data_IF_868800431081
#
_entry.id   IF_868800431081
#
_cell.length_a   1.000
_cell.length_b   1.000
_cell.length_c   1.000
_cell.angle_alpha   90.00
_cell.angle_beta   90.00
_cell.angle_gamma   90.00
#
_symmetry.space_group_name_H-M   'P 1'
#
loop_
_entity.id
_entity.type
_entity.pdbx_description
1 polymer ?
#
# COMPACT_ATOMS: atom_id res chain seq x y z
N UNK A 1 0.17 -20.83 20.24
CA UNK A 1 -0.49 -20.10 19.34
C UNK A 1 -1.30 -19.52 18.49
N UNK A 2 -1.93 -18.45 18.80
CA UNK A 2 -3.49 -18.21 18.26
C UNK A 2 -3.18 -17.91 16.76
N UNK A 3 -3.80 -18.68 16.09
CA UNK A 3 -4.47 -18.31 14.41
C UNK A 3 -4.51 -17.20 14.24
N UNK A 4 -3.74 -16.71 13.11
CA UNK A 4 -4.56 -15.13 12.40
C UNK A 4 -5.46 -16.37 11.85
N UNK A 5 -7.13 -15.22 11.94
CA UNK A 5 -8.08 -15.61 11.10
C UNK A 5 -8.11 -14.56 10.49
N UNK A 6 -8.65 -14.69 9.20
CA UNK A 6 -8.91 -13.92 7.97
C UNK A 6 -10.46 -14.37 8.14
N UNK A 7 -11.16 -12.73 7.94
CA UNK A 7 -12.41 -12.71 7.29
C UNK A 7 -12.87 -12.35 5.88
N UNK A 8 -13.10 -12.46 5.27
CA UNK A 8 -13.97 -12.73 4.07
C UNK A 8 -15.38 -12.23 4.27
N UNK A 9 -15.42 -10.40 4.13
CA UNK A 9 -16.79 -10.45 3.63
C UNK A 9 -16.94 -9.65 2.23
N UNK A 10 -18.54 -10.34 1.92
CA UNK A 10 -19.36 -9.87 0.88
C UNK A 10 -20.29 -9.25 1.00
N UNK A 11 -21.04 -8.56 -0.07
CA UNK A 11 -22.11 -7.74 -0.11
C UNK A 11 -23.47 -9.26 -0.55
N UNK A 12 -23.67 -10.02 0.13
CA UNK A 12 -24.59 -10.99 0.02
C UNK A 12 -24.67 -12.23 -0.89
N UNK A 13 -24.28 -11.52 -2.04
CA UNK A 13 -25.06 -11.98 -3.60
C UNK A 13 -24.06 -13.28 -4.26
N UNK A 14 -22.73 -13.13 -3.87
CA UNK A 14 -21.90 -14.08 -4.66
C UNK A 14 -21.10 -15.27 -3.71
N UNK A 15 -21.94 -15.62 -2.39
CA UNK A 15 -21.40 -16.57 -1.79
C UNK A 15 -20.64 -17.59 -2.16
N UNK A 16 -21.36 -18.37 -2.91
CA UNK A 16 -20.71 -19.85 -3.88
C UNK A 16 -19.44 -19.33 -5.06
N UNK A 17 -19.03 -18.65 -5.18
CA UNK A 17 -17.43 -18.91 -6.23
C UNK A 17 -16.49 -18.45 -5.52
N UNK A 18 -16.57 -17.76 -4.43
CA UNK A 18 -15.08 -17.50 -3.30
C UNK A 18 -15.18 -18.59 -2.12
N UNK A 19 -15.76 -19.62 -1.97
CA UNK A 19 -15.43 -20.62 -0.80
C UNK A 19 -14.75 -21.68 -1.76
N UNK A 20 -14.71 -21.81 -2.78
CA UNK A 20 -13.74 -22.92 -3.78
C UNK A 20 -12.06 -22.27 -3.98
N UNK A 21 -12.27 -20.75 -4.04
CA UNK A 21 -10.79 -20.09 -4.74
C UNK A 21 -10.11 -20.12 -3.41
N UNK A 22 -10.54 -19.89 -2.03
CA UNK A 22 -10.36 -19.63 -0.86
C UNK A 22 -9.32 -20.84 -0.02
N UNK A 23 -10.20 -22.06 -0.34
CA UNK A 23 -9.70 -23.22 0.74
C UNK A 23 -8.14 -23.83 0.70
N UNK A 24 -7.64 -23.34 -0.02
CA UNK A 24 -6.11 -23.84 -0.59
C UNK A 24 -5.41 -22.96 0.50
N UNK A 25 -5.24 -22.26 1.51
CA UNK A 25 -4.06 -21.21 1.95
C UNK A 25 -3.90 -22.35 3.55
N UNK A 26 -2.74 -23.40 3.36
CA UNK A 26 -2.54 -24.42 4.27
C UNK A 26 -2.45 -23.27 5.62
N UNK A 27 -3.08 -23.79 6.81
CA UNK A 27 -2.68 -22.87 8.15
C UNK A 27 -3.30 -21.51 8.38
N UNK A 28 -4.35 -20.96 7.56
CA UNK A 28 -4.79 -20.06 7.47
C UNK A 28 -6.51 -20.47 8.01
N UNK A 29 -7.27 -19.97 9.37
CA UNK A 29 -8.51 -20.12 9.55
C UNK A 29 -9.45 -18.95 8.97
N UNK A 30 -10.25 -19.26 8.63
CA UNK A 30 -11.43 -18.82 7.39
C UNK A 30 -12.65 -18.67 8.02
N UNK A 31 -13.10 -16.96 7.65
CA UNK A 31 -14.31 -16.95 8.22
C UNK A 31 -14.89 -15.91 7.36
N UNK A 32 -16.65 -15.81 7.04
CA UNK A 32 -17.55 -15.40 6.51
C UNK A 32 -17.99 -14.60 6.89
N UNK A 33 -18.15 -13.33 6.42
CA UNK A 33 -19.40 -12.30 7.23
C UNK A 33 -20.02 -11.46 6.34
N UNK A 34 -21.12 -10.35 6.75
CA UNK A 34 -21.25 -9.32 5.93
C UNK A 34 -20.31 -8.10 6.76
N UNK A 35 -20.55 -7.21 5.75
CA UNK A 35 -19.39 -6.40 6.21
C UNK A 35 -20.20 -5.00 7.06
N UNK A 36 -21.94 -5.18 6.87
CA UNK A 36 -22.63 -4.60 7.96
C UNK A 36 -22.53 -4.84 9.04
N UNK A 37 -21.84 -5.96 9.45
CA UNK A 37 -21.60 -6.51 10.73
C UNK A 37 -20.54 -6.61 11.28
N UNK A 38 -19.78 -6.28 10.16
CA UNK A 38 -17.79 -6.04 11.02
C UNK A 38 -17.94 -4.88 11.75
N UNK A 39 -18.37 -4.83 12.69
CA UNK A 39 -18.27 -3.79 13.80
C UNK A 39 -16.99 -4.26 14.68
N UNK A 40 -16.87 -3.33 14.78
CA UNK A 40 -15.35 -3.55 16.25
C UNK A 40 -15.03 -4.92 17.19
N UNK A 41 -16.61 -5.13 17.23
CA UNK A 41 -16.78 -6.02 18.39
C UNK A 41 -16.78 -7.21 18.16
N UNK A 42 -17.28 -7.59 16.81
CA UNK A 42 -17.32 -8.47 15.88
C UNK A 42 -15.78 -8.96 15.92
N UNK A 43 -15.32 -8.65 15.17
CA UNK A 43 -13.50 -8.58 14.57
C UNK A 43 -12.69 -8.67 15.92
N UNK A 44 -13.18 -8.17 17.00
CA UNK A 44 -12.38 -8.00 18.53
C UNK A 44 -12.72 -9.56 18.55
N UNK A 45 -13.88 -10.07 19.29
CA UNK A 45 -14.31 -11.08 19.53
C UNK A 45 -13.43 -12.20 18.71
N UNK A 46 -13.46 -12.49 17.52
CA UNK A 46 -13.11 -13.36 16.34
C UNK A 46 -11.47 -13.14 16.42
N UNK A 47 -10.78 -12.25 17.12
CA UNK A 47 -8.89 -11.76 17.27
C UNK A 47 -9.12 -11.84 15.35
N UNK A 48 -9.54 -11.04 14.82
CA UNK A 48 -8.90 -11.06 13.29
C UNK A 48 -8.10 -10.25 13.20
N UNK A 49 -7.09 -10.49 12.80
CA UNK A 49 -5.73 -9.33 12.35
C UNK A 49 -6.04 -9.03 10.84
N UNK A 50 -6.39 -9.62 9.85
CA UNK A 50 -7.13 -9.47 8.80
C UNK A 50 -7.81 -9.71 8.38
N UNK A 51 -8.40 -8.78 7.30
CA UNK A 51 -10.01 -8.85 6.88
C UNK A 51 -9.68 -8.60 5.35
N UNK A 52 -10.34 -9.31 4.32
CA UNK A 52 -10.44 -9.25 2.74
C UNK A 52 -11.60 -8.81 2.59
N UNK A 53 -11.83 -7.80 2.24
CA UNK A 53 -13.44 -7.11 1.61
C UNK A 53 -13.67 -7.09 0.10
N UNK A 54 -14.48 -7.79 -0.22
CA UNK A 54 -15.06 -8.00 -1.46
C UNK A 54 -16.15 -7.47 -1.91
N UNK A 55 -16.37 -5.84 -2.42
CA UNK A 55 -16.94 -5.06 -2.97
C UNK A 55 -16.28 -3.85 -3.18
N UNK A 56 -17.22 -3.61 -4.29
CA UNK A 56 -17.00 -2.47 -5.24
C UNK A 56 -17.71 -0.81 -4.48
N UNK A 57 -17.79 -0.71 -3.31
CA UNK A 57 -17.80 0.24 -2.66
C UNK A 57 -17.35 0.51 -1.25
N UNK A 58 -16.94 1.91 -1.54
CA UNK A 58 -15.31 2.42 -0.89
C UNK A 58 -16.08 2.77 0.61
N UNK A 59 -17.38 2.69 1.02
CA UNK A 59 -17.53 2.61 2.39
C UNK A 59 -17.55 1.29 2.73
N UNK A 60 -17.86 0.49 2.65
CA UNK A 60 -17.29 -1.32 3.18
C UNK A 60 -16.44 -1.32 3.97
N UNK A 61 -15.17 -0.73 3.27
CA UNK A 61 -13.74 -0.97 3.64
C UNK A 61 -13.82 0.25 4.74
N UNK A 62 -14.16 1.64 4.88
CA UNK A 62 -14.07 2.60 5.33
C UNK A 62 -14.55 2.26 6.81
N UNK A 63 -15.87 1.43 6.91
CA UNK A 63 -16.19 1.39 8.09
C UNK A 63 -15.37 0.48 9.03
N UNK A 64 -13.89 -0.05 8.29
CA UNK A 64 -12.86 -0.80 9.44
C UNK A 64 -12.11 0.26 9.40
N UNK A 65 -12.17 1.26 9.21
CA UNK A 65 -11.15 2.50 9.81
C UNK A 65 -11.13 2.37 11.04
N UNK A 66 -11.89 2.21 11.78
CA UNK A 66 -12.16 2.30 13.32
C UNK A 66 -11.70 0.95 13.95
N UNK A 67 -11.30 0.32 13.43
CA UNK A 67 -10.61 -1.22 13.77
C UNK A 67 -8.85 -1.45 13.65
N UNK A 68 -8.30 -2.31 14.40
CA UNK A 68 -7.12 -2.62 13.95
C UNK A 68 -6.89 -3.37 13.28
N UNK A 69 -7.75 -4.02 12.40
CA UNK A 69 -7.27 -4.76 11.44
C UNK A 69 -6.70 -4.43 10.19
N UNK A 70 -5.96 -5.09 9.79
CA UNK A 70 -5.34 -5.07 8.56
C UNK A 70 -6.51 -5.63 7.56
N UNK A 71 -6.30 -4.35 6.27
CA UNK A 71 -7.06 -4.65 4.95
C UNK A 71 -6.51 -5.29 3.87
N UNK A 72 -7.36 -6.05 3.10
CA UNK A 72 -7.09 -5.97 1.81
C UNK A 72 -8.52 -5.86 1.08
N UNK A 73 -8.62 -5.05 0.47
CA UNK A 73 -9.46 -4.79 -1.16
C UNK A 73 -9.59 -4.92 -2.54
N UNK A 74 -10.54 -6.47 -2.25
CA UNK A 74 -10.78 -6.62 -3.16
C UNK A 74 -11.55 -6.57 -4.32
N UNK A 75 -12.00 -6.22 -5.59
CA UNK A 75 -12.83 -5.46 -6.17
C UNK A 75 -13.38 -7.14 -7.04
N UNK A 76 -14.94 -6.88 -7.15
CA UNK A 76 -15.50 -7.79 -8.11
C UNK A 76 -15.41 -7.17 -9.13
N UNK A 77 -15.49 -7.94 -10.50
CA UNK A 77 -15.37 -7.76 -11.61
C UNK A 77 -16.12 -6.87 -12.44
N UNK A 78 -17.64 -6.72 -11.88
CA UNK A 78 -18.79 -5.86 -11.83
C UNK A 78 -18.96 -4.62 -11.57
N UNK A 79 -19.38 -3.75 -11.78
CA UNK A 79 -18.97 -2.44 -10.66
C UNK A 79 -18.19 -1.12 -10.98
N UNK A 80 -18.22 -0.15 -10.35
CA UNK A 80 -16.94 0.81 -9.94
C UNK A 80 -17.34 2.31 -10.65
N UNK A 81 -17.37 2.42 -11.76
CA UNK A 81 -17.18 3.66 -12.87
C UNK A 81 -18.18 4.98 -12.18
N UNK A 82 -19.36 4.92 -12.52
CA UNK A 82 -20.20 6.20 -11.84
C UNK A 82 -20.66 5.77 -10.54
N UNK A 83 -20.49 5.37 -9.64
CA UNK A 83 -20.43 5.00 -8.09
C UNK A 83 -19.11 5.84 -7.39
N UNK A 84 -18.09 5.24 -7.97
CA UNK A 84 -16.85 5.86 -8.21
C UNK A 84 -16.40 7.47 -8.00
N UNK A 85 -17.14 7.77 -9.36
CA UNK A 85 -17.21 9.32 -9.76
C UNK A 85 -18.12 10.38 -8.94
N UNK A 86 -19.10 9.50 -8.51
CA UNK A 86 -20.09 10.12 -7.60
C UNK A 86 -19.23 10.32 -6.22
N UNK A 87 -18.27 9.80 -5.76
CA UNK A 87 -18.29 9.30 -4.09
C UNK A 87 -16.58 9.59 -3.92
N UNK A 88 -16.00 10.33 -4.97
CA UNK A 88 -14.51 10.54 -5.40
C UNK A 88 -13.69 10.46 -4.39
N UNK A 89 -14.18 11.30 -2.82
CA UNK A 89 -13.17 11.73 -2.17
C UNK A 89 -13.33 10.32 -0.91
N UNK A 90 -14.21 9.47 -0.74
CA UNK A 90 -14.79 8.26 -0.25
C UNK A 90 -13.23 7.03 -1.16
N UNK A 91 -13.56 6.93 -2.05
CA UNK A 91 -12.55 6.36 -3.25
C UNK A 91 -10.78 6.46 -2.68
N UNK A 92 -10.83 7.48 -2.96
CA UNK A 92 -9.79 8.28 -2.20
C UNK A 92 -9.20 8.04 -0.85
N UNK A 93 -9.63 7.92 0.13
CA UNK A 93 -9.49 6.87 1.49
C UNK A 93 -9.48 6.26 1.73
N UNK A 94 -10.61 5.05 0.96
CA UNK A 94 -10.74 3.78 0.67
C UNK A 94 -9.33 3.31 0.26
N UNK A 95 -8.84 3.60 -1.06
CA UNK A 95 -7.79 3.08 -1.83
C UNK A 95 -6.34 3.63 -0.72
N UNK A 96 -5.97 4.86 -0.07
CA UNK A 96 -5.47 5.35 0.87
C UNK A 96 -5.47 4.40 2.21
N UNK A 97 -6.34 3.60 2.76
CA UNK A 97 -6.58 3.19 4.20
C UNK A 97 -6.16 1.68 3.73
N UNK A 98 -6.56 1.05 2.34
CA UNK A 98 -6.62 -0.48 2.39
C UNK A 98 -5.24 -0.65 2.26
N UNK A 99 -4.50 -1.59 2.63
CA UNK A 99 -3.47 -2.28 3.00
C UNK A 99 -3.09 -2.92 1.40
N UNK A 100 -3.80 -3.23 0.76
CA UNK A 100 -3.27 -3.66 -0.61
C UNK A 100 -5.44 -3.60 -1.44
N UNK A 101 -4.78 -3.47 -2.47
CA UNK A 101 -5.99 -3.37 -3.26
C UNK A 101 -5.62 -4.96 -4.31
N UNK A 102 -6.38 -5.30 -4.74
CA UNK A 102 -6.52 -6.75 -5.85
C UNK A 102 -7.85 -6.11 -7.03
N UNK A 103 -7.51 -5.68 -7.96
CA UNK A 103 -8.26 -4.98 -8.99
C UNK A 103 -7.29 -5.87 -10.83
N UNK A 104 -8.32 -5.36 -11.05
CA UNK A 104 -8.51 -5.55 -12.76
C UNK A 104 -7.31 -4.28 -13.51
N UNK A 105 -7.28 -4.85 -14.33
CA UNK A 105 -5.78 -3.81 -15.37
C UNK A 105 -6.82 -2.41 -15.60
N UNK A 106 -7.83 -2.82 -15.96
CA UNK A 106 -9.00 -1.92 -16.11
C UNK A 106 -9.35 -0.66 -14.75
N UNK A 107 -9.90 -1.29 -13.95
CA UNK A 107 -10.36 -0.49 -12.29
C UNK A 107 -8.68 0.01 -12.08
N UNK A 108 -7.61 -0.34 -12.78
CA UNK A 108 -6.50 -0.11 -11.79
C UNK A 108 -6.17 1.04 -13.21
N UNK A 109 -6.37 1.37 -14.08
CA UNK A 109 -6.21 2.62 -14.94
C UNK A 109 -7.56 3.66 -14.57
N UNK A 110 -8.57 3.01 -13.74
CA UNK A 110 -10.23 3.76 -13.81
C UNK A 110 -9.57 4.61 -12.26
N UNK A 111 -8.60 4.08 -11.40
CA UNK A 111 -8.59 4.74 -10.18
C UNK A 111 -7.28 5.67 -10.55
N UNK A 112 -6.37 5.52 -11.54
CA UNK A 112 -5.14 6.42 -12.08
C UNK A 112 -5.93 7.47 -12.84
N UNK A 113 -6.95 7.75 -13.34
CA UNK A 113 -7.61 8.95 -14.11
C UNK A 113 -8.65 9.63 -13.14
N UNK A 114 -9.07 8.66 -11.98
CA UNK A 114 -10.10 9.54 -11.25
C UNK A 114 -9.46 10.38 -10.05
N UNK A 115 -8.32 9.49 -9.32
CA UNK A 115 -7.96 9.62 -8.56
C UNK A 115 -6.40 10.10 -8.48
N UNK A 116 -5.54 10.93 -7.60
CA UNK A 116 -4.24 11.31 -7.43
C UNK A 116 -3.76 9.42 -6.64
N UNK A 117 -4.04 8.28 -6.64
CA UNK A 117 -3.58 7.11 -6.18
C UNK A 117 -3.39 6.11 -7.43
N UNK A 118 -2.16 5.67 -7.66
CA UNK A 118 -2.01 4.79 -8.77
C UNK A 118 -1.74 3.21 -7.70
N UNK A 119 -2.63 1.99 -8.33
CA UNK A 119 -2.65 0.93 -7.82
C UNK A 119 -2.49 -0.10 -9.08
N UNK A 120 -1.11 -0.83 -8.16
CA UNK A 120 -0.78 -2.13 -9.10
C UNK A 120 -1.58 -3.11 -9.17
N UNK A 121 -2.14 -3.24 -10.59
CA UNK A 121 -3.53 -3.97 -11.14
C UNK A 121 -2.83 -5.59 -10.76
N UNK A 122 -3.94 -6.74 -10.59
CA UNK A 122 -3.27 -8.32 -10.73
C UNK A 122 -2.34 -8.30 -9.89
N UNK A 123 -2.11 -8.03 -9.02
CA UNK A 123 -1.65 -8.59 -7.59
C UNK A 123 -2.56 -10.18 -7.34
N UNK A 124 -1.64 -10.80 -7.16
CA UNK A 124 -2.14 -12.11 -6.54
C UNK A 124 -2.64 -12.11 -5.12
N UNK A 125 -3.65 -13.17 -4.32
CA UNK A 125 -4.12 -12.95 -3.13
C UNK A 125 -3.22 -13.16 -2.00
N UNK A 126 -2.53 -14.33 -2.36
CA UNK A 126 -1.19 -14.69 -1.85
C UNK A 126 -0.15 -13.71 -1.81
N UNK A 127 -0.19 -12.50 -2.68
CA UNK A 127 1.48 -11.52 -2.30
C UNK A 127 0.13 -10.65 -1.25
N UNK A 128 -0.84 -10.21 -2.17
CA UNK A 128 -1.93 -9.53 -0.91
C UNK A 128 -1.53 -9.87 0.54
N UNK A 129 -2.01 -10.75 1.01
CA UNK A 129 -1.97 -11.94 1.99
C UNK A 129 -0.13 -11.04 2.59
N UNK A 130 0.82 -11.34 2.23
CA UNK A 130 1.81 -11.35 3.04
C UNK A 130 2.27 -10.25 2.77
N UNK A 131 1.43 -8.85 1.91
CA UNK A 131 2.19 -7.17 2.02
C UNK A 131 1.48 -6.86 3.19
N UNK A 132 0.52 -6.99 3.18
CA UNK A 132 -0.60 -6.26 4.45
C UNK A 132 -0.02 -6.87 5.65
N UNK A 133 0.53 -7.68 5.66
CA UNK A 133 1.43 -7.84 7.15
C UNK A 133 2.91 -7.18 7.25
N UNK A 134 3.20 -7.09 6.09
CA UNK A 134 5.00 -5.95 6.21
C UNK A 134 4.01 -4.94 5.20
N UNK A 135 3.81 -3.80 6.05
CA UNK A 135 3.51 -2.72 4.96
C UNK A 135 4.54 -1.73 5.29
N UNK A 136 5.40 -1.52 3.83
CA UNK A 136 6.26 -0.46 3.52
C UNK A 136 6.18 0.42 2.78
N UNK A 137 6.42 1.72 3.41
CA UNK A 137 6.62 2.91 1.76
C UNK A 137 7.87 3.31 1.51
N UNK A 138 7.91 4.27 0.70
CA UNK A 138 9.34 4.93 0.22
C UNK A 138 8.81 6.32 -0.07
N UNK A 139 9.43 7.07 0.38
CA UNK A 139 9.17 8.34 0.05
C UNK A 139 9.82 8.71 -1.16
N UNK A 140 9.79 10.13 -2.05
CA UNK A 140 10.48 10.33 -3.21
C UNK A 140 10.18 11.90 -3.50
N UNK A 141 10.88 11.99 -4.44
CA UNK A 141 10.76 13.81 -4.93
C UNK A 141 9.82 13.48 -6.18
N UNK A 142 9.41 14.30 -6.69
CA UNK A 142 8.99 14.13 -7.64
C UNK A 142 9.12 14.68 -9.06
N UNK A 143 10.65 14.62 -9.29
CA UNK A 143 11.25 14.69 -10.33
C UNK A 143 11.25 13.31 -11.02
N UNK A 144 11.53 13.57 -12.10
CA UNK A 144 11.85 12.04 -13.42
C UNK A 144 12.94 11.76 -12.82
N UNK A 145 13.98 12.32 -12.59
CA UNK A 145 15.49 11.79 -12.25
C UNK A 145 15.55 11.37 -11.09
N UNK A 146 14.92 11.59 -10.17
CA UNK A 146 14.71 11.12 -8.30
C UNK A 146 13.61 9.76 -8.79
N UNK A 147 13.07 10.15 -9.27
CA UNK A 147 12.11 8.44 -9.29
C UNK A 147 12.67 7.09 -9.87
N UNK A 148 13.18 7.72 -10.98
CA UNK A 148 14.19 6.66 -12.00
C UNK A 148 15.38 6.54 -11.05
N UNK A 149 16.00 6.96 -10.22
CA UNK A 149 16.98 6.29 -9.02
C UNK A 149 16.67 6.01 -8.04
N UNK A 150 15.35 6.05 -7.41
CA UNK A 150 14.20 5.71 -6.68
C UNK A 150 14.35 3.67 -7.12
N UNK A 151 14.10 3.85 -8.07
CA UNK A 151 13.10 2.64 -8.33
C UNK A 151 14.11 1.06 -8.17
N UNK A 152 15.21 0.94 -8.47
CA UNK A 152 16.10 -0.05 -7.84
C UNK A 152 16.55 -0.31 -6.15
N UNK A 153 15.68 0.79 -5.79
CA UNK A 153 16.16 0.66 -4.20
C UNK A 153 14.65 -0.34 -3.92
N UNK A 154 13.55 0.05 -4.65
CA UNK A 154 12.24 -0.19 -4.15
C UNK A 154 11.94 -1.75 -4.78
N UNK A 155 12.72 -1.70 -5.83
CA UNK A 155 12.80 -3.26 -6.46
C UNK A 155 13.35 -4.12 -5.10
N UNK A 156 14.61 -3.45 -4.57
CA UNK A 156 15.16 -4.24 -3.99
C UNK A 156 14.82 -4.72 -2.56
N UNK A 157 13.93 -3.53 -2.01
CA UNK A 157 12.97 -3.69 -0.71
C UNK A 157 12.01 -5.13 -1.03
N UNK A 158 11.11 -4.29 -2.32
CA UNK A 158 10.15 -5.57 -2.58
C UNK A 158 10.75 -7.27 -2.82
N UNK A 159 11.87 -7.23 -3.00
CA UNK A 159 12.71 -8.67 -3.24
C UNK A 159 12.80 -8.95 -2.19
N UNK A 160 13.47 -7.85 -1.10
CA UNK A 160 14.14 -8.59 0.04
C UNK A 160 12.84 -8.87 1.15
N UNK A 161 11.86 -8.14 1.59
CA UNK A 161 10.84 -8.43 1.89
C UNK A 161 9.69 -9.44 1.42
N UNK A 162 10.06 -9.67 0.64
CA UNK A 162 8.98 -10.43 -0.57
C UNK A 162 7.30 -9.69 -0.96
N UNK A 163 7.32 -8.32 -0.40
CA UNK A 163 6.19 -7.15 -0.17
C UNK A 163 6.20 -6.67 -1.38
N UNK A 164 4.92 -6.08 -1.62
CA UNK A 164 4.79 -4.45 -2.65
C UNK A 164 5.44 -3.83 -1.69
N UNK A 165 5.80 -2.52 -2.37
CA UNK A 165 6.09 -1.55 -1.54
C UNK A 165 5.45 -0.17 -1.96
N UNK A 166 4.66 0.44 -1.13
CA UNK A 166 3.91 1.56 -1.23
C UNK A 166 5.09 2.91 -1.53
N UNK A 167 4.88 4.01 -2.52
CA UNK A 167 5.43 5.04 -2.54
C UNK A 167 4.71 6.55 -2.68
N UNK A 168 5.05 7.45 -2.00
CA UNK A 168 4.32 8.83 -1.31
C UNK A 168 5.39 9.82 -2.02
N UNK A 169 4.85 10.01 -3.30
CA UNK A 169 5.35 11.19 -4.20
C UNK A 169 5.18 12.55 -3.74
N UNK A 170 6.18 13.57 -3.85
CA UNK A 170 6.52 14.79 -3.79
C UNK A 170 5.10 15.19 -4.20
N UNK A 171 4.50 16.30 -4.25
CA UNK A 171 3.43 16.41 -5.27
C UNK A 171 3.68 17.51 -6.11
N UNK A 172 4.71 17.98 -6.28
CA UNK A 172 5.28 19.52 -6.90
C UNK A 172 5.32 19.21 -8.44
N UNK A 173 5.12 18.27 -9.03
CA UNK A 173 4.85 17.38 -10.22
C UNK A 173 3.98 16.88 -10.46
N UNK A 174 3.01 16.93 -11.15
CA UNK A 174 0.93 16.60 -11.21
C UNK A 174 1.78 15.07 -11.90
N UNK A 175 0.83 14.50 -11.62
CA UNK A 175 0.75 12.84 -11.79
C UNK A 175 2.40 12.33 -11.90
N UNK A 176 3.21 12.90 -11.49
CA UNK A 176 4.43 12.25 -11.46
C UNK A 176 4.54 10.87 -10.38
N UNK A 177 3.30 10.44 -9.81
CA UNK A 177 3.12 8.84 -9.15
C UNK A 177 2.95 8.11 -10.36
N UNK A 178 2.40 8.52 -11.12
CA UNK A 178 2.08 7.20 -12.57
C UNK A 178 3.19 6.62 -12.86
N UNK A 179 4.70 7.50 -12.87
CA UNK A 179 5.52 6.62 -13.15
C UNK A 179 5.83 5.54 -12.42
N UNK A 180 5.01 5.03 -11.58
CA UNK A 180 5.68 3.76 -10.90
C UNK A 180 3.85 2.57 -11.12
N UNK A 181 3.31 3.07 -11.58
CA UNK A 181 2.14 2.09 -12.41
C UNK A 181 2.74 1.06 -12.86
N UNK A 182 2.33 -0.22 -13.08
CA UNK A 182 2.37 -0.98 -14.07
C UNK A 182 3.62 -1.93 -12.89
N UNK A 183 4.40 -1.49 -11.96
CA UNK A 183 5.14 -1.98 -11.38
C UNK A 183 4.82 -3.06 -10.42
N UNK A 184 5.42 -4.52 -10.93
CA UNK A 184 4.79 -5.26 -9.48
C UNK A 184 5.58 -5.52 -8.28
N UNK A 185 6.22 -4.43 -8.23
CA UNK A 185 7.25 -4.23 -6.84
C UNK A 185 6.69 -3.33 -6.26
N UNK A 186 5.89 -2.41 -6.89
CA UNK A 186 5.05 -1.34 -6.21
C UNK A 186 3.24 -2.07 -5.90
N UNK A 187 3.52 -1.49 -4.72
CA UNK A 187 1.52 -1.43 -4.00
C UNK A 187 0.43 -0.44 -4.99
N UNK A 188 0.96 0.81 -4.19
CA UNK A 188 -0.04 2.24 -4.42
C UNK A 188 1.38 2.82 -4.35
N UNK A 189 1.03 3.89 -5.51
CA UNK A 189 1.69 5.31 -5.29
C UNK A 189 0.98 6.14 -5.59
N UNK A 190 1.35 7.23 -4.74
CA UNK A 190 0.37 8.65 -4.08
C UNK A 190 0.68 9.71 -4.30
N UNK A 191 0.24 10.26 -5.55
CA UNK A 191 0.36 11.74 -5.34
C UNK A 191 0.28 13.04 -4.73
N UNK A 192 -0.77 12.61 -3.90
CA UNK A 192 -1.12 13.24 -2.35
C UNK A 192 -0.33 12.75 -1.45
N UNK A 193 0.75 13.40 -0.60
CA UNK A 193 1.48 12.98 0.59
C UNK A 193 0.48 12.56 1.38
N UNK A 194 -0.50 13.44 1.99
CA UNK A 194 -1.68 13.15 3.05
C UNK A 194 -2.62 11.73 2.69
N UNK A 195 -2.50 11.41 1.67
CA UNK A 195 -3.29 10.08 1.25
C UNK A 195 -2.25 9.24 2.25
N UNK A 196 -1.28 9.10 1.93
CA UNK A 196 -0.12 8.04 3.05
C UNK A 196 -0.77 8.20 4.66
N UNK A 197 -1.24 9.03 4.96
CA UNK A 197 -1.55 8.87 6.18
C UNK A 197 -2.38 8.04 6.76
N UNK A 198 -3.69 7.71 5.94
CA UNK A 198 -4.83 6.92 6.27
C UNK A 198 -3.90 5.33 6.62
N UNK A 199 -3.13 5.23 6.13
CA UNK A 199 -2.24 3.86 6.65
C UNK A 199 -1.38 4.06 7.86
N UNK A 200 -1.41 2.45 8.82
CA UNK A 200 -0.08 2.55 9.57
C UNK A 200 1.04 2.05 8.94
N UNK A 201 2.55 2.20 8.59
CA UNK A 201 3.10 1.70 8.02
C UNK A 201 4.18 0.60 9.30
N UNK A 202 4.88 -0.42 8.75
CA UNK A 202 5.56 -1.12 9.59
C UNK A 202 7.08 -0.75 9.16
N UNK A 203 7.42 0.11 7.85
CA UNK A 203 8.32 0.67 7.93
C UNK A 203 8.08 1.77 6.64
N UNK A 204 9.02 2.89 6.71
CA UNK A 204 8.85 4.07 6.18
C UNK A 204 10.60 4.04 6.16
N UNK A 205 10.91 4.43 4.47
CA UNK A 205 12.02 4.98 4.03
C UNK A 205 12.22 6.32 2.85
N UNK A 206 12.55 7.38 4.04
CA UNK A 206 12.61 8.88 3.48
C UNK A 206 13.75 8.84 3.11
N UNK A 207 13.60 8.70 1.43
CA UNK A 207 14.97 9.14 0.58
C UNK A 207 14.97 10.84 0.16
N UNK A 208 16.69 11.00 0.33
CA UNK A 208 16.96 12.25 0.06
C UNK A 208 16.28 13.25 -0.54
N UNK A 209 15.73 12.60 -1.85
CA UNK A 209 15.17 13.46 -3.12
C UNK A 209 13.71 13.40 -2.61
N UNK A 210 13.04 13.05 -1.70
CA UNK A 210 12.02 13.94 -0.96
C UNK A 210 12.17 15.56 -0.72
N UNK A 211 13.23 15.75 -0.34
CA UNK A 211 13.38 17.27 0.15
C UNK A 211 13.08 16.84 1.90
N UNK A 212 13.17 18.19 2.57
CA UNK A 212 13.12 18.60 3.75
C UNK A 212 11.59 18.38 4.71
N UNK A 213 10.66 17.82 3.50
CA UNK A 213 9.33 17.36 4.00
C UNK A 213 9.38 16.23 4.41
N UNK A 214 9.14 16.35 5.38
CA UNK A 214 9.03 14.69 6.28
C UNK A 214 7.16 15.08 6.14
N UNK A 215 6.42 13.66 5.45
CA UNK A 215 5.39 13.84 5.12
C UNK A 215 4.64 13.38 6.58
N UNK A 216 3.40 13.62 7.14
CA UNK A 216 2.79 13.09 7.95
C UNK A 216 2.51 11.25 8.50
N UNK A 217 3.43 10.44 8.00
CA UNK A 217 2.90 9.54 7.89
C UNK A 217 3.54 8.65 9.14
N UNK A 218 2.25 7.75 9.42
CA UNK A 218 2.30 6.97 10.63
C UNK A 218 3.14 5.64 10.41
N UNK A 219 4.08 5.33 10.82
CA UNK A 219 5.05 4.15 10.76
C UNK A 219 5.79 3.99 12.30
N UNK A 220 5.48 2.80 12.48
CA UNK A 220 6.31 1.90 13.26
C UNK A 220 7.80 2.46 13.35
N UNK A 221 8.55 2.48 12.46
CA UNK A 221 10.05 2.90 11.84
C UNK A 221 10.18 3.69 10.65
N UNK A 222 11.09 4.93 10.79
CA UNK A 222 11.08 5.59 10.29
C UNK A 222 12.65 6.02 9.94
N UNK A 223 12.97 5.28 8.79
CA UNK A 223 14.37 4.99 7.87
C UNK A 223 14.76 6.69 7.15
N UNK A 224 15.35 7.53 7.60
CA UNK A 224 15.73 8.93 6.94
C UNK A 224 17.04 8.82 6.00
N UNK A 225 16.99 8.62 4.76
CA UNK A 225 18.55 8.74 4.45
C UNK A 225 19.42 10.66 4.73
N UNK A 226 18.68 11.55 5.42
CA UNK A 226 19.26 12.44 5.54
C UNK A 226 17.99 13.23 6.06
N UNK A 227 18.53 14.36 6.95
CA UNK A 227 18.20 15.27 7.41
C UNK A 227 17.99 16.56 7.23
N UNK A 228 19.37 16.71 6.19
CA UNK A 228 19.70 18.05 6.07
C UNK A 228 20.42 17.37 4.15
N UNK A 229 20.07 18.40 3.06
CA UNK A 229 20.83 18.39 1.79
C UNK A 229 21.51 19.43 1.54
N UNK A 230 22.76 19.52 1.66
CA UNK A 230 23.95 20.43 1.54
C UNK A 230 24.58 19.88 0.01
N UNK A 231 23.55 19.95 -0.31
CA UNK A 231 24.66 19.47 -1.72
C UNK A 231 25.32 20.52 -2.29
N UNK A 232 25.52 21.34 -2.16
CA UNK A 232 26.40 22.50 -2.70
C UNK A 232 27.62 22.30 -2.39
N UNK A 233 27.84 22.19 -1.01
CA UNK A 233 28.96 21.89 -0.06
C UNK A 233 29.70 20.72 -0.02
N UNK A 234 29.15 19.85 -0.19
CA UNK A 234 29.56 18.19 0.31
C UNK A 234 29.10 16.90 -0.72
N UNK A 235 28.41 17.47 -1.93
CA UNK A 235 27.88 16.37 -2.68
C UNK A 235 28.09 16.44 -4.20
N UNK A 236 28.08 18.17 -4.54
CA UNK A 236 28.32 18.58 -6.02
C UNK A 236 29.39 17.65 -7.46
N UNK A 237 30.28 16.91 -6.44
CA UNK A 237 31.13 16.24 -7.41
C UNK A 237 30.86 14.86 -6.93
N UNK A 238 29.90 14.18 -5.99
CA UNK A 238 29.14 12.81 -5.96
C UNK A 238 28.58 12.33 -7.06
N UNK A 239 28.45 11.45 -7.97
CA UNK A 239 27.43 10.68 -8.36
C UNK A 239 26.13 10.54 -7.42
N UNK A 240 25.24 10.81 -7.72
CA UNK A 240 24.20 10.79 -6.38
C UNK A 240 23.74 9.50 -6.23
N UNK A 241 23.96 8.60 -7.35
CA UNK A 241 23.43 7.27 -7.16
C UNK A 241 24.22 6.46 -6.36
N UNK A 242 25.92 6.89 -6.00
CA UNK A 242 26.86 6.40 -5.04
C UNK A 242 26.18 6.81 -3.43
N UNK A 243 26.01 7.53 -3.50
CA UNK A 243 25.71 8.95 -2.26
C UNK A 243 24.33 7.91 -1.99
N UNK A 244 23.06 7.53 -2.43
CA UNK A 244 21.92 6.90 -2.63
C UNK A 244 21.96 5.44 -1.35
N UNK A 245 23.18 4.76 -1.76
CA UNK A 245 22.90 3.29 -1.46
C UNK A 245 23.83 3.39 -0.35
N UNK A 246 24.72 4.11 0.49
CA UNK A 246 25.52 4.06 1.66
C UNK A 246 24.92 3.80 3.16
N UNK A 247 23.62 4.43 3.12
CA UNK A 247 23.13 4.24 4.56
C UNK A 247 22.19 2.56 4.25
N UNK A 248 22.08 2.40 3.20
CA UNK A 248 21.11 1.40 3.05
C UNK A 248 21.94 -0.13 3.20
N UNK A 249 23.12 -0.05 2.86
CA UNK A 249 23.94 -1.33 3.18
C UNK A 249 24.26 -1.67 4.32
N UNK A 250 23.92 -0.73 5.38
CA UNK A 250 24.61 -0.94 6.93
C UNK A 250 22.87 -1.33 7.58
N UNK A 251 21.82 -1.01 6.61
CA UNK A 251 20.42 -1.68 6.99
C UNK A 251 20.58 -3.39 6.67
N UNK A 252 21.41 -3.93 5.75
CA UNK A 252 21.49 -4.84 5.44
C UNK A 252 22.89 -5.86 5.93
N UNK A 253 23.50 -5.23 6.67
CA UNK A 253 24.65 -5.72 7.48
C UNK A 253 24.56 -5.65 9.48
N UNK A 254 23.03 -4.89 10.01
CA UNK A 254 23.03 -4.81 10.90
C UNK A 254 21.45 -5.93 11.54
N UNK A 255 21.23 -6.77 10.16
CA UNK A 255 20.17 -8.00 10.30
C UNK A 255 20.18 -9.04 10.24
N UNK A 256 21.35 -9.72 10.12
CA UNK A 256 21.83 -10.97 10.07
C UNK A 256 22.35 -11.44 11.15
N UNK A 257 21.51 -10.84 12.48
CA UNK A 257 21.84 -12.23 13.68
C UNK A 257 20.86 -12.44 14.38
#
# INVERSE_FOLDING_TARGET
MMKNRILLFDRADNFFALNNGYQNFEGIEWGIGNVQNARKDFLTHNNCSTVIVHSSNPRDLLQLQRTKAKSIWVLPREGGGAEWEANLSELEKALAFAGVVVCTEEQGQQFEALTQVSVTPNISLKKALKSVEYTIAVGVGAGIGNMCKVMPLIQKLSKHFGVVIDVVCNPSVPNSHQLFTQNEWVGKSYGKMHLATYKQYKSVFLTSCLGDLLPPIVAEKTYVQRRHYVFWTLCRFMPELMYNFFRCRRLFLKGCT
#
